data_IF_645947737738
#
_entry.id   IF_645947737738
#
_cell.length_a   1.000
_cell.length_b   1.000
_cell.length_c   1.000
_cell.angle_alpha   90.00
_cell.angle_beta   90.00
_cell.angle_gamma   90.00
#
_symmetry.space_group_name_H-M   'P 1'
#
loop_
_entity.id
_entity.type
_entity.pdbx_description
1 polymer ?
#
# COMPACT_ATOMS: atom_id res chain seq x y z
N UNK A 1 16.99 -26.90 19.40
CA UNK A 1 17.33 -25.92 19.22
C UNK A 1 16.81 -25.34 17.27
N UNK A 2 16.33 -24.34 16.98
CA UNK A 2 16.09 -23.93 15.53
C UNK A 2 17.92 -24.29 14.94
N UNK A 3 17.68 -25.03 13.78
CA UNK A 3 18.67 -25.19 13.05
C UNK A 3 19.51 -23.68 12.57
N UNK A 4 20.71 -24.17 12.47
CA UNK A 4 21.45 -22.03 12.17
C UNK A 4 20.97 -21.60 10.61
N UNK A 5 20.62 -22.93 9.71
CA UNK A 5 19.79 -22.14 8.70
C UNK A 5 18.57 -21.62 8.97
N UNK A 6 17.60 -22.20 9.54
CA UNK A 6 16.00 -21.74 10.33
C UNK A 6 15.67 -20.59 10.68
N UNK A 7 16.86 -20.24 11.78
CA UNK A 7 17.60 -19.45 12.53
C UNK A 7 18.21 -17.85 11.71
N UNK A 8 18.47 -18.25 10.56
CA UNK A 8 19.36 -17.42 9.31
C UNK A 8 17.84 -16.66 8.53
N UNK A 9 17.18 -17.73 8.41
CA UNK A 9 15.67 -17.46 7.50
C UNK A 9 14.95 -17.12 7.94
N UNK A 10 14.31 -17.33 9.52
CA UNK A 10 13.90 -16.09 10.51
C UNK A 10 14.37 -14.73 10.59
N UNK A 11 15.40 -14.72 11.00
CA UNK A 11 15.82 -13.53 11.41
C UNK A 11 16.22 -12.41 10.00
N UNK A 12 16.47 -12.80 8.59
CA UNK A 12 16.05 -12.03 7.60
C UNK A 12 15.07 -11.69 7.18
N UNK A 13 13.66 -12.86 7.11
CA UNK A 13 12.42 -12.65 7.31
C UNK A 13 11.90 -11.20 8.58
N UNK A 14 12.05 -11.59 9.40
CA UNK A 14 12.09 -10.44 10.93
C UNK A 14 12.55 -9.31 10.14
N UNK A 15 13.35 -8.83 9.43
CA UNK A 15 14.46 -7.54 9.51
C UNK A 15 13.61 -7.24 7.92
N UNK A 16 13.26 -7.76 6.84
CA UNK A 16 12.60 -7.89 6.46
C UNK A 16 10.88 -7.28 6.73
N UNK A 17 10.38 -7.81 7.23
CA UNK A 17 9.25 -7.65 8.07
C UNK A 17 8.96 -5.67 8.72
N UNK A 18 10.24 -6.17 9.35
CA UNK A 18 10.54 -4.89 10.19
C UNK A 18 10.72 -3.50 9.02
N UNK A 19 11.15 -3.66 8.03
CA UNK A 19 11.49 -2.83 6.80
C UNK A 19 10.06 -2.59 6.24
N UNK A 20 9.47 -3.88 6.55
CA UNK A 20 8.45 -3.55 5.24
C UNK A 20 7.01 -2.61 6.35
N UNK A 21 6.86 -2.79 7.67
CA UNK A 21 6.50 -1.94 8.80
C UNK A 21 6.83 -0.69 8.61
N UNK A 22 8.20 -0.42 8.67
CA UNK A 22 8.38 1.14 8.69
C UNK A 22 8.33 1.98 7.12
N UNK A 23 8.51 1.43 6.49
CA UNK A 23 8.47 1.66 4.87
C UNK A 23 6.97 1.95 4.47
N UNK A 24 6.06 1.42 4.87
CA UNK A 24 4.45 1.59 4.57
C UNK A 24 4.03 2.73 5.75
N UNK A 25 4.52 2.78 7.17
CA UNK A 25 4.22 3.79 8.02
C UNK A 25 4.88 5.09 7.18
N UNK A 26 6.30 5.19 6.45
CA UNK A 26 6.76 6.63 6.44
C UNK A 26 6.08 6.82 4.77
N UNK A 27 5.72 5.57 4.41
CA UNK A 27 4.99 6.41 3.17
C UNK A 27 3.65 6.54 3.71
N UNK A 28 3.13 6.14 4.11
CA UNK A 28 1.27 6.75 4.58
C UNK A 28 1.13 7.88 4.70
N UNK A 29 2.55 8.47 5.80
CA UNK A 29 2.69 9.74 6.08
C UNK A 29 3.14 11.13 4.98
N UNK A 30 3.66 10.49 4.38
CA UNK A 30 4.39 11.45 3.18
C UNK A 30 3.40 11.62 2.06
N UNK A 31 3.59 13.46 1.74
CA UNK A 31 2.85 13.59 0.71
C UNK A 31 3.02 13.29 -0.85
N UNK A 32 3.46 12.07 -0.86
CA UNK A 32 4.47 11.88 -2.07
C UNK A 32 3.75 10.30 -2.69
N UNK A 33 2.38 10.62 -2.96
CA UNK A 33 1.71 9.56 -3.39
C UNK A 33 1.28 9.34 -4.99
N UNK A 34 1.38 10.98 -5.29
CA UNK A 34 0.93 11.38 -6.80
C UNK A 34 1.66 12.52 -6.78
N UNK A 35 2.30 12.99 -8.34
CA UNK A 35 2.37 14.46 -8.54
C UNK A 35 1.75 14.35 -10.25
N UNK A 36 1.15 15.54 -10.59
CA UNK A 36 0.93 15.72 -11.67
C UNK A 36 0.74 17.36 -11.58
N UNK A 37 0.06 17.73 -13.01
CA UNK A 37 -0.51 18.76 -13.48
C UNK A 37 -1.77 18.80 -13.68
N UNK A 38 -2.29 19.85 -13.41
CA UNK A 38 -3.66 20.54 -13.70
C UNK A 38 -3.59 22.19 -14.35
N UNK A 39 -4.46 21.43 -15.38
CA UNK A 39 -4.26 22.91 -16.85
C UNK A 39 -5.56 23.53 -16.37
N UNK A 40 -5.42 25.13 -15.99
CA UNK A 40 -6.33 26.00 -16.54
C UNK A 40 -7.36 26.32 -17.19
N UNK A 41 -8.16 25.16 -17.37
CA UNK A 41 -8.78 25.27 -18.96
C UNK A 41 -9.47 26.62 -19.27
N UNK A 42 -10.29 26.79 -18.28
CA UNK A 42 -11.10 28.44 -18.41
C UNK A 42 -9.93 29.34 -18.81
N UNK A 43 -9.14 29.48 -18.49
CA UNK A 43 -7.80 30.58 -18.88
C UNK A 43 -6.89 30.49 -20.01
N UNK A 44 -6.97 29.28 -20.46
CA UNK A 44 -5.92 28.53 -21.96
C UNK A 44 -7.00 28.77 -22.94
N UNK A 45 -8.75 28.18 -22.46
CA UNK A 45 -9.94 28.99 -23.39
C UNK A 45 -10.04 30.34 -23.46
N UNK A 46 -9.80 31.27 -22.80
CA UNK A 46 -9.85 32.84 -23.20
C UNK A 46 -8.86 33.40 -24.04
N UNK A 47 -7.52 33.00 -24.05
CA UNK A 47 -7.12 33.36 -24.61
C UNK A 47 -6.58 32.49 -25.85
N UNK A 48 -7.23 31.64 -26.09
CA UNK A 48 -7.00 30.30 -27.30
C UNK A 48 -5.54 30.36 -27.37
N UNK A 49 -5.37 29.37 -26.00
CA UNK A 49 -3.69 29.39 -25.70
C UNK A 49 -3.58 27.83 -26.48
N UNK A 50 -2.43 27.31 -27.44
CA UNK A 50 -1.81 27.03 -28.16
C UNK A 50 -0.30 26.52 -27.83
N UNK A 51 -0.52 25.21 -27.90
CA UNK A 51 1.17 24.92 -27.44
C UNK A 51 2.40 25.67 -28.17
N UNK A 52 3.39 26.19 -27.78
CA UNK A 52 3.92 26.26 -25.91
C UNK A 52 3.40 26.61 -24.93
N UNK A 53 2.23 27.94 -25.38
CA UNK A 53 2.02 28.83 -23.87
C UNK A 53 1.27 28.04 -23.34
N UNK A 54 0.57 26.83 -23.47
CA UNK A 54 -0.12 26.01 -22.48
C UNK A 54 0.65 25.93 -21.19
N UNK A 55 2.16 25.89 -21.71
CA UNK A 55 2.83 26.14 -20.11
C UNK A 55 2.61 26.97 -19.28
N UNK A 56 1.97 28.18 -19.26
CA UNK A 56 1.72 29.26 -18.60
C UNK A 56 0.12 29.42 -17.58
N UNK A 57 -0.66 27.82 -18.09
CA UNK A 57 -2.16 27.54 -17.20
C UNK A 57 -1.41 26.21 -16.78
N UNK A 58 -0.63 25.67 -16.81
CA UNK A 58 -0.34 24.27 -15.89
C UNK A 58 0.24 24.38 -15.01
N UNK A 59 -0.70 24.10 -13.69
CA UNK A 59 -0.35 24.04 -12.36
C UNK A 59 -0.06 22.44 -11.80
N UNK A 60 1.43 23.10 -11.29
CA UNK A 60 1.53 21.28 -10.03
C UNK A 60 0.75 21.23 -9.17
N UNK A 61 1.39 19.56 -9.11
CA UNK A 61 -0.11 19.10 -8.28
C UNK A 61 0.37 17.79 -7.79
N UNK A 62 0.67 17.80 -6.18
CA UNK A 62 1.02 17.03 -5.34
C UNK A 62 1.01 16.33 -4.36
N UNK A 63 0.52 15.30 -4.07
CA UNK A 63 0.17 14.99 -2.65
C UNK A 63 0.05 13.34 -2.00
N UNK A 64 -0.61 13.02 -0.89
CA UNK A 64 -0.42 11.93 -0.33
C UNK A 64 -1.70 11.90 0.37
N UNK A 65 -2.14 10.76 1.20
CA UNK A 65 -3.22 10.27 1.85
C UNK A 65 -3.62 11.70 2.62
N UNK A 66 -2.67 12.70 3.62
CA UNK A 66 -3.29 13.60 4.31
C UNK A 66 -3.14 14.80 4.16
N UNK A 67 -2.14 15.33 3.09
CA UNK A 67 -1.73 16.67 2.93
C UNK A 67 -1.26 16.52 1.31
N UNK A 68 -0.93 18.12 0.67
CA UNK A 68 -0.67 17.90 -0.31
C UNK A 68 0.01 19.20 -0.95
N UNK A 69 0.08 19.54 -1.58
CA UNK A 69 0.41 21.04 -2.32
C UNK A 69 0.01 20.99 -3.68
N UNK A 70 -0.51 22.01 -4.16
CA UNK A 70 -0.82 22.78 -5.64
C UNK A 70 -0.41 23.86 -5.66
N UNK A 71 -0.54 23.91 -7.03
CA UNK A 71 0.26 25.66 -7.58
C UNK A 71 -0.92 25.79 -8.74
N UNK A 72 -1.76 26.81 -8.52
CA UNK A 72 -2.73 27.47 -9.53
C UNK A 72 -2.17 28.45 -10.61
N UNK A 73 -2.06 28.09 -11.55
CA UNK A 73 -1.48 28.80 -12.62
C UNK A 73 -2.54 29.05 -13.84
N UNK A 74 -2.77 30.17 -14.46
CA UNK A 74 -3.74 30.50 -15.31
C UNK A 74 -3.39 32.06 -16.16
N UNK A 75 -2.06 31.80 -16.27
CA UNK A 75 -1.43 32.96 -17.28
C UNK A 75 -1.20 34.41 -16.10
N UNK A 76 -1.58 33.96 -15.16
CA UNK A 76 -1.25 35.29 -13.90
C UNK A 76 0.08 35.34 -13.06
N UNK A 77 0.56 34.22 -13.27
CA UNK A 77 1.63 33.92 -12.32
C UNK A 77 1.02 32.47 -11.77
N UNK A 78 2.19 31.58 -10.85
CA UNK A 78 1.96 30.91 -9.94
C UNK A 78 1.17 30.96 -8.89
N UNK A 79 0.35 30.35 -8.09
CA UNK A 79 -0.35 30.16 -6.98
C UNK A 79 0.07 29.08 -5.97
N UNK A 80 1.17 28.79 -5.07
CA UNK A 80 0.72 27.96 -4.31
C UNK A 80 0.09 27.83 -2.79
N UNK A 81 -0.27 26.52 -2.96
CA UNK A 81 -1.68 26.59 -2.23
C UNK A 81 -1.17 25.41 -1.55
N UNK A 82 -1.37 24.89 0.31
CA UNK A 82 -0.92 23.60 0.49
C UNK A 82 -2.58 23.39 0.77
N UNK A 83 -2.82 22.19 0.94
CA UNK A 83 -4.43 21.73 1.32
C UNK A 83 -4.05 20.50 2.17
N UNK A 84 -4.93 20.35 3.40
CA UNK A 84 -5.25 19.55 4.02
C UNK A 84 -6.45 17.88 3.79
N UNK A 85 -6.38 17.03 3.33
CA UNK A 85 -7.88 16.01 3.51
C UNK A 85 -8.59 16.45 4.56
N UNK A 86 -8.28 16.29 5.16
CA UNK A 86 -8.91 16.25 7.09
C UNK A 86 -9.04 17.93 7.32
N UNK A 87 -9.74 18.59 7.45
CA UNK A 87 -11.01 19.02 7.68
C UNK A 87 -11.27 19.03 6.27
N UNK A 88 -10.70 19.50 5.21
CA UNK A 88 -11.49 20.56 4.20
C UNK A 88 -11.79 19.86 2.95
N UNK A 89 -11.23 18.52 2.75
CA UNK A 89 -11.54 18.00 1.68
C UNK A 89 -12.52 17.01 1.44
N UNK A 90 -13.37 16.39 2.76
CA UNK A 90 -13.92 16.06 3.17
C UNK A 90 -15.45 15.84 2.23
N UNK A 91 -15.75 16.55 2.09
CA UNK A 91 -17.57 16.98 1.42
C UNK A 91 -16.93 17.14 -0.39
N UNK A 92 -15.82 17.21 -0.51
CA UNK A 92 -15.22 17.11 -1.97
C UNK A 92 -14.82 16.22 -2.82
N UNK A 93 -14.34 14.91 -1.70
CA UNK A 93 -13.69 13.86 -2.03
C UNK A 93 -14.53 12.84 -1.96
N UNK A 94 -14.40 11.41 -2.88
CA UNK A 94 -15.38 9.82 -2.25
C UNK A 94 -14.68 9.57 -0.41
N UNK A 95 -15.27 10.51 0.48
CA UNK A 95 -14.19 10.50 1.69
C UNK A 95 -14.26 8.97 2.21
N UNK A 96 -15.63 7.78 2.10
CA UNK A 96 -15.34 6.51 2.32
C UNK A 96 -13.95 5.54 1.84
N UNK A 97 -13.92 5.92 0.45
CA UNK A 97 -12.84 5.44 -0.13
C UNK A 97 -11.17 5.35 0.32
N UNK A 98 -11.20 7.12 0.62
CA UNK A 98 -10.52 7.83 1.27
C UNK A 98 -10.05 6.95 2.54
N UNK A 99 -10.93 6.87 3.31
CA UNK A 99 -10.73 6.56 4.87
C UNK A 99 -10.28 4.94 4.59
N UNK A 100 -10.49 4.03 3.75
CA UNK A 100 -10.56 2.72 3.34
C UNK A 100 -9.08 2.67 2.98
N UNK A 101 -8.88 3.39 2.39
CA UNK A 101 -6.92 3.20 1.42
C UNK A 101 -6.40 3.96 2.93
N UNK A 102 -6.69 4.18 4.22
CA UNK A 102 -5.89 4.65 5.35
C UNK A 102 -6.04 3.57 5.80
N UNK A 103 -7.06 3.24 6.36
CA UNK A 103 -7.77 1.47 7.46
C UNK A 103 -5.97 0.83 6.81
N UNK A 104 -6.48 0.64 5.20
CA UNK A 104 -5.68 -0.59 4.84
C UNK A 104 -4.26 -0.18 4.95
N UNK A 105 -3.50 0.90 4.93
CA UNK A 105 -2.37 1.37 5.18
C UNK A 105 -1.88 0.89 7.13
N UNK A 106 -2.77 1.29 7.50
CA UNK A 106 -2.85 0.56 9.33
C UNK A 106 -2.77 -0.61 9.09
N UNK A 107 -3.35 -1.27 8.53
CA UNK A 107 -3.57 -2.80 8.75
C UNK A 107 -2.11 -3.51 7.97
N UNK A 108 -1.80 -2.60 7.09
CA UNK A 108 -0.49 -3.14 6.43
C UNK A 108 0.42 -3.01 7.49
N UNK A 109 1.15 -1.59 8.33
CA UNK A 109 1.76 -1.45 8.96
C UNK A 109 1.53 -2.20 10.35
N UNK A 110 0.28 -2.60 10.86
CA UNK A 110 0.15 -3.26 11.92
C UNK A 110 0.73 -4.93 11.97
N UNK A 111 0.30 -5.09 11.12
CA UNK A 111 0.35 -6.75 10.49
C UNK A 111 1.68 -7.39 10.16
N UNK A 112 2.52 -6.19 9.74
CA UNK A 112 3.76 -6.26 9.60
C UNK A 112 4.73 -6.42 10.86
N UNK A 113 4.35 -5.26 11.46
CA UNK A 113 4.80 -5.17 12.85
C UNK A 113 4.86 -6.51 13.38
N UNK A 114 3.10 -7.36 13.41
CA UNK A 114 3.11 -8.55 14.99
C UNK A 114 3.93 -9.79 13.85
N UNK A 115 4.19 -9.86 12.16
CA UNK A 115 4.70 -11.00 11.89
C UNK A 115 6.20 -10.82 12.01
N UNK A 116 6.91 -9.32 12.12
CA UNK A 116 8.02 -8.90 12.73
C UNK A 116 8.65 -9.86 13.69
N UNK A 117 7.59 -9.78 14.76
CA UNK A 117 7.69 -10.21 16.00
C UNK A 117 7.60 -11.26 15.94
N UNK A 118 6.85 -12.21 15.38
CA UNK A 118 6.82 -13.62 14.90
C UNK A 118 7.76 -14.77 14.41
N UNK A 119 8.55 -13.52 13.65
CA UNK A 119 9.67 -14.02 12.92
C UNK A 119 11.09 -14.17 14.12
N UNK A 120 10.86 -12.86 14.81
CA UNK A 120 12.16 -13.16 15.68
C UNK A 120 11.70 -14.02 16.50
N UNK A 121 10.90 -14.38 17.06
CA UNK A 121 10.39 -15.02 18.27
C UNK A 121 10.68 -16.34 17.66
N UNK A 122 10.59 -16.65 16.72
CA UNK A 122 11.01 -17.98 15.62
C UNK A 122 12.39 -18.33 15.39
N UNK A 123 13.15 -16.99 15.52
CA UNK A 123 14.48 -16.98 15.20
C UNK A 123 15.19 -16.88 16.34
N UNK A 124 14.71 -16.75 17.70
CA UNK A 124 15.50 -16.48 18.88
C UNK A 124 14.75 -17.64 19.91
N UNK A 125 13.61 -17.59 20.34
CA UNK A 125 12.73 -18.49 20.68
C UNK A 125 12.82 -19.94 20.74
N UNK A 126 12.18 -20.71 21.68
CA UNK A 126 11.41 -21.93 21.34
C UNK A 126 10.01 -22.08 20.08
N UNK A 127 10.41 -22.71 19.43
CA UNK A 127 9.85 -22.43 18.51
C UNK A 127 8.08 -23.71 18.88
N UNK A 128 7.29 -23.06 18.01
CA UNK A 128 5.92 -24.18 17.65
C UNK A 128 4.47 -23.91 18.99
N UNK A 129 4.09 -22.77 19.20
CA UNK A 129 2.36 -22.81 19.62
C UNK A 129 1.62 -22.50 18.24
N UNK A 130 0.05 -22.92 18.42
CA UNK A 130 -0.43 -22.96 16.70
C UNK A 130 -0.31 -21.44 15.74
N UNK A 131 -0.70 -20.17 16.47
CA UNK A 131 -0.44 -19.43 16.24
C UNK A 131 0.73 -18.29 15.57
N UNK A 132 1.98 -18.94 16.53
CA UNK A 132 2.97 -18.54 16.01
C UNK A 132 3.88 -19.29 15.43
N UNK A 133 2.95 -20.20 14.36
CA UNK A 133 3.93 -21.62 14.15
C UNK A 133 3.53 -21.10 12.65
N UNK A 134 4.07 -21.95 11.77
CA UNK A 134 3.79 -22.51 10.16
C UNK A 134 2.42 -21.74 9.57
N UNK A 135 1.24 -22.12 10.51
CA UNK A 135 0.22 -21.79 9.81
C UNK A 135 0.07 -20.31 10.67
N UNK A 136 0.59 -19.66 11.64
CA UNK A 136 0.68 -18.40 11.98
C UNK A 136 1.12 -17.34 10.76
N UNK A 137 2.66 -17.53 10.40
CA UNK A 137 3.66 -17.18 9.79
C UNK A 137 2.65 -16.51 8.41
N UNK A 138 2.40 -17.74 7.76
CA UNK A 138 1.86 -17.98 6.56
C UNK A 138 0.67 -16.88 6.55
N UNK A 139 -0.60 -16.89 7.90
CA UNK A 139 -1.48 -16.44 7.50
C UNK A 139 -1.23 -14.40 7.72
N UNK A 140 0.09 -14.33 8.84
CA UNK A 140 0.23 -12.91 9.10
C UNK A 140 0.76 -12.20 7.47
N UNK A 141 1.29 -13.35 7.29
CA UNK A 141 2.45 -12.55 5.75
C UNK A 141 1.32 -12.68 4.87
N UNK A 142 0.15 -13.19 4.31
CA UNK A 142 -0.81 -13.23 3.63
C UNK A 142 -1.83 -12.02 4.04
N UNK A 143 -2.30 -11.59 5.30
CA UNK A 143 -2.60 -10.30 5.50
C UNK A 143 -1.90 -9.04 5.34
N UNK A 144 -0.32 -9.17 5.28
CA UNK A 144 0.46 -8.03 4.47
C UNK A 144 0.14 -7.73 3.25
N UNK A 145 -0.35 -8.67 2.67
CA UNK A 145 -0.62 -8.69 0.82
C UNK A 145 -1.83 -7.97 0.37
N UNK A 146 -2.37 -7.22 2.20
CA UNK A 146 -3.51 -5.77 1.67
C UNK A 146 -2.77 -4.64 1.03
N UNK A 147 -1.45 -4.54 1.63
CA UNK A 147 -0.92 -3.45 0.84
C UNK A 147 -1.04 -3.72 -0.65
N UNK A 148 -1.39 -4.80 -1.93
CA UNK A 148 -1.61 -4.90 -3.28
C UNK A 148 -3.56 -4.03 -3.34
N UNK A 149 -4.05 -4.18 -2.10
CA UNK A 149 -5.71 -3.86 -2.23
C UNK A 149 -5.30 -2.28 -2.04
N UNK A 150 -4.59 -1.84 -0.80
CA UNK A 150 -4.10 -0.32 -1.06
C UNK A 150 -3.90 1.01 -2.20
N UNK A 151 -3.17 -0.41 -3.07
CA UNK A 151 -2.71 0.27 -4.48
C UNK A 151 -4.07 0.59 -5.27
N UNK A 152 -4.58 -0.95 -5.64
CA UNK A 152 -5.61 -0.31 -6.23
C UNK A 152 -6.61 0.27 -5.57
N UNK A 153 -7.19 0.42 -4.54
CA UNK A 153 -8.26 1.65 -4.01
C UNK A 153 -7.79 2.89 -3.92
N UNK A 154 -6.29 3.23 -3.82
CA UNK A 154 -5.82 4.31 -3.95
C UNK A 154 -5.67 4.55 -5.37
N UNK A 155 -5.32 4.09 -6.66
CA UNK A 155 -5.47 4.19 -7.66
C UNK A 155 -6.89 4.60 -8.76
N UNK A 156 -7.85 3.90 -8.07
CA UNK A 156 -9.60 3.84 -8.25
C UNK A 156 -10.05 5.12 -7.76
N UNK A 157 -9.64 5.37 -6.30
CA UNK A 157 -9.53 6.88 -6.23
C UNK A 157 -9.14 8.27 -7.14
N UNK A 158 -7.85 7.38 -7.59
CA UNK A 158 -7.08 8.83 -8.48
C UNK A 158 -7.96 8.87 -9.99
N UNK A 159 -8.08 7.24 -10.69
CA UNK A 159 -8.29 7.52 -11.82
C UNK A 159 -10.18 7.06 -12.08
N UNK A 160 -10.96 6.46 -11.17
CA UNK A 160 -12.51 6.22 -11.36
C UNK A 160 -13.11 8.00 -10.28
N UNK A 161 -12.53 8.18 -9.83
CA UNK A 161 -13.18 9.31 -9.00
C UNK A 161 -12.42 10.58 -8.92
N UNK A 162 -11.64 10.81 -10.10
CA UNK A 162 -10.97 12.01 -10.57
C UNK A 162 -10.43 12.98 -9.49
N UNK A 163 -9.92 12.43 -8.44
CA UNK A 163 -9.32 12.78 -7.11
C UNK A 163 -8.25 13.83 -7.39
N UNK A 164 -7.58 14.19 -8.67
CA UNK A 164 -6.98 15.14 -8.70
C UNK A 164 -7.61 16.37 -9.40
N UNK A 165 -8.59 16.37 -10.07
CA UNK A 165 -9.84 17.03 -10.67
C UNK A 165 -10.19 17.88 -9.25
N UNK A 166 -10.81 17.12 -8.76
CA UNK A 166 -11.63 17.30 -7.27
C UNK A 166 -10.58 18.59 -6.34
N UNK A 167 -9.41 18.13 -6.08
CA UNK A 167 -8.44 18.88 -5.46
C UNK A 167 -8.13 20.14 -6.33
N UNK A 168 -7.85 20.04 -7.66
CA UNK A 168 -7.50 21.09 -7.76
C UNK A 168 -8.33 22.00 -8.28
N UNK A 169 -9.86 21.73 -8.20
CA UNK A 169 -11.34 23.13 -8.35
C UNK A 169 -11.42 22.57 -6.78
N UNK A 170 -11.09 22.30 -5.63
CA UNK A 170 -11.43 22.69 -4.53
C UNK A 170 -11.36 24.31 -4.03
N UNK A 171 -12.26 24.79 -3.63
CA UNK A 171 -12.31 26.48 -3.30
C UNK A 171 -12.24 27.08 -4.03
N UNK A 172 -12.33 26.58 -5.39
CA UNK A 172 -12.13 27.50 -7.18
C UNK A 172 -13.90 27.86 -7.36
N UNK A 173 -14.04 29.13 -7.87
CA UNK A 173 -14.91 29.65 -7.94
C UNK A 173 -14.73 30.18 -9.70
N UNK A 174 -13.53 30.71 -9.98
CA UNK A 174 -13.53 31.33 -11.04
C UNK A 174 -13.16 30.91 -12.38
N UNK A 175 -11.92 29.50 -11.94
CA UNK A 175 -11.43 28.73 -13.36
C UNK A 175 -11.63 26.89 -12.81
N UNK A 176 -11.91 26.74 -14.32
CA UNK A 176 -12.19 25.31 -14.01
C UNK A 176 -10.49 24.80 -14.20
N UNK A 177 -10.12 23.64 -13.58
CA UNK A 177 -8.91 23.27 -13.64
C UNK A 177 -9.40 21.59 -14.09
N UNK A 178 -8.67 21.52 -14.84
CA UNK A 178 -8.67 19.69 -15.44
C UNK A 178 -7.56 19.01 -15.21
N UNK A 179 -7.44 18.19 -14.81
CA UNK A 179 -6.28 17.09 -15.17
C UNK A 179 -5.41 16.80 -16.03
N UNK A 180 -4.10 17.43 -16.85
CA UNK A 180 -3.40 16.98 -17.51
C UNK A 180 -2.30 15.93 -17.55
N UNK A 181 -1.84 15.73 -16.44
CA UNK A 181 -0.64 14.65 -16.33
C UNK A 181 -1.22 14.09 -14.91
N UNK A 182 -0.97 13.09 -14.46
CA UNK A 182 -0.87 12.34 -13.23
C UNK A 182 0.15 10.98 -12.97
N UNK A 183 0.89 11.37 -12.25
CA UNK A 183 2.34 9.66 -12.28
C UNK A 183 2.55 9.46 -10.67
N UNK A 184 1.94 8.48 -10.45
CA UNK A 184 2.29 7.81 -8.93
C UNK A 184 3.76 8.51 -8.71
N UNK A 185 3.76 8.63 -7.26
CA UNK A 185 5.18 8.95 -6.74
C UNK A 185 5.55 7.93 -5.46
N UNK A 186 6.83 8.31 -5.50
CA UNK A 186 7.62 7.38 -4.72
C UNK A 186 6.46 6.66 -3.27
N UNK A 187 5.69 6.86 -2.62
CA UNK A 187 5.24 6.55 -1.51
C UNK A 187 4.41 5.51 -2.34
N UNK A 188 3.36 5.93 -3.45
CA UNK A 188 2.68 4.36 -3.92
C UNK A 188 3.64 3.11 -4.30
N UNK A 189 5.29 3.41 -5.06
CA UNK A 189 6.04 2.70 -5.45
C UNK A 189 6.60 1.97 -4.47
N UNK A 190 6.44 2.66 -3.24
CA UNK A 190 6.90 1.87 -2.01
C UNK A 190 6.23 0.91 -1.35
N UNK A 191 4.29 1.32 -1.99
CA UNK A 191 3.82 0.27 -1.69
C UNK A 191 3.69 -1.32 -1.58
N UNK A 192 4.02 -0.54 -3.18
CA UNK A 192 4.36 -2.14 -4.44
C UNK A 192 5.80 -2.81 -3.64
N UNK A 193 6.50 -2.11 -2.96
CA UNK A 193 8.15 -2.64 -3.05
C UNK A 193 7.53 -3.73 -1.74
N UNK A 194 7.02 -3.25 -0.70
CA UNK A 194 6.22 -3.88 0.44
C UNK A 194 5.15 -5.23 -0.03
N UNK A 195 4.60 -4.79 -1.04
CA UNK A 195 3.72 -6.02 -1.34
C UNK A 195 4.54 -7.23 -1.76
N UNK A 196 5.67 -6.88 -2.62
CA UNK A 196 7.16 -7.57 -2.93
C UNK A 196 7.79 -8.67 -1.98
N UNK A 197 8.59 -7.73 -0.90
CA UNK A 197 8.79 -7.98 0.10
C UNK A 197 8.04 -8.78 1.16
N UNK A 198 7.26 -8.96 1.31
CA UNK A 198 5.93 -9.58 1.93
C UNK A 198 5.67 -11.20 1.11
N UNK A 199 5.34 -11.09 -0.23
CA UNK A 199 5.63 -12.09 -1.24
C UNK A 199 6.84 -13.04 -0.61
N UNK A 200 8.35 -12.25 -0.81
CA UNK A 200 9.28 -13.11 -0.76
C UNK A 200 9.36 -13.55 0.48
N UNK A 201 8.89 -13.26 2.19
CA UNK A 201 8.98 -13.36 2.76
C UNK A 201 7.78 -14.78 2.86
N UNK A 202 7.15 -14.96 2.26
CA UNK A 202 6.43 -16.22 2.02
C UNK A 202 7.31 -17.33 1.46
N UNK A 203 7.45 -16.99 0.72
CA UNK A 203 9.28 -17.94 0.04
C UNK A 203 10.45 -18.46 1.13
N UNK A 204 10.57 -17.54 1.66
CA UNK A 204 11.58 -17.97 2.64
C UNK A 204 10.91 -18.93 3.52
N UNK A 205 9.43 -18.30 4.03
CA UNK A 205 8.42 -19.43 5.06
C UNK A 205 8.80 -20.44 4.27
N UNK A 206 8.56 -20.89 3.09
CA UNK A 206 8.45 -22.25 2.41
C UNK A 206 9.54 -22.58 2.39
N UNK A 207 10.76 -22.03 2.17
CA UNK A 207 12.14 -22.52 1.85
C UNK A 207 12.55 -23.21 3.40
N UNK A 208 11.86 -22.73 4.64
CA UNK A 208 12.12 -23.20 5.92
C UNK A 208 11.74 -24.69 6.47
N UNK A 209 11.13 -25.15 5.62
CA UNK A 209 10.77 -26.37 5.49
C UNK A 209 9.47 -26.39 6.06
N UNK A 210 8.94 -24.91 6.09
CA UNK A 210 7.57 -25.23 6.45
C UNK A 210 6.50 -25.87 5.56
N UNK A 211 5.95 -27.06 5.45
CA UNK A 211 5.09 -26.86 4.34
C UNK A 211 3.62 -26.26 4.86
N UNK A 212 3.01 -26.39 3.32
CA UNK A 212 1.20 -25.62 3.17
C UNK A 212 0.70 -26.17 4.20
N UNK A 213 -0.22 -25.87 5.37
CA UNK A 213 -1.28 -26.60 5.86
C UNK A 213 -2.51 -27.09 5.37
N UNK A 214 -2.10 -27.02 3.90
CA UNK A 214 -3.22 -27.92 3.26
C UNK A 214 -2.75 -28.93 2.47
N UNK A 215 -1.40 -29.08 2.47
CA UNK A 215 -0.69 -30.39 2.13
C UNK A 215 -0.42 -31.49 3.19
N UNK A 216 -1.88 -32.01 3.94
CA UNK A 216 -1.39 -33.26 4.66
C UNK A 216 -1.27 -34.30 3.77
N UNK A 217 -0.03 -35.00 3.65
CA UNK A 217 -0.44 -36.46 3.44
C UNK A 217 -1.07 -37.00 3.49
N UNK A 218 -1.83 -37.57 3.10
CA UNK A 218 -3.01 -38.82 3.08
C UNK A 218 -2.02 -39.73 3.53
N UNK A 219 -1.38 -40.33 4.01
CA UNK A 219 -0.69 -41.70 4.74
C UNK A 219 -2.39 -41.85 5.04
N UNK A 220 -2.12 -43.03 3.56
CA UNK A 220 -3.65 -44.11 3.38
C UNK A 220 -3.01 -45.05 5.02
N UNK A 221 -3.54 -44.96 6.21
CA UNK A 221 -3.51 -46.23 6.73
C UNK A 221 -4.42 -46.95 6.37
N UNK A 222 -3.95 -47.89 5.85
CA UNK A 222 -4.31 -49.32 5.13
C UNK A 222 -3.59 -50.33 5.52
N UNK A 223 -3.30 -50.48 6.91
CA UNK A 223 -2.38 -51.23 7.56
C UNK A 223 -3.38 -52.10 8.56
N UNK A 224 -4.25 -51.30 9.55
CA UNK A 224 -4.96 -51.74 10.69
C UNK A 224 -6.62 -52.31 10.79
N UNK A 225 -6.48 -52.55 9.78
CA UNK A 225 -8.39 -52.54 9.97
C UNK A 225 -9.14 -54.44 9.65
N UNK A 226 -8.09 -54.89 9.20
CA UNK A 226 -8.63 -56.28 8.18
C UNK A 226 -8.09 -57.24 9.36
N UNK A 227 -7.47 -57.01 10.56
CA UNK A 227 -6.74 -58.37 11.60
C UNK A 227 -8.04 -58.49 12.59
N UNK A 228 -8.91 -57.84 12.94
CA UNK A 228 -9.61 -57.87 14.43
C UNK A 228 -11.17 -58.69 13.67
N UNK A 229 -11.69 -58.92 12.69
CA UNK A 229 -12.37 -59.71 12.60
C UNK A 229 -12.97 -61.44 12.85
N UNK A 230 -12.01 -62.17 13.16
CA UNK A 230 -11.56 -63.65 13.47
C UNK A 230 -11.11 -63.80 14.71
N UNK A 231 -12.09 -63.56 15.60
CA UNK A 231 -12.40 -65.09 16.36
C UNK A 231 -13.83 -64.66 17.38
#
# INVERSE_FOLDING_TARGET
MPSRQKQLLFSVSGLLGFSCALTAAVATGLPLWLRGAALCRTGAELVNASEPELEKFLGELSYGLFSGQRVKQCGLGGRASRFSFFPDLLNTIPAGLHVTVIFFCGVVILFSSVATGFFFFNAFGRPYETLQGPLGLYLWTFICLSSCLVMILFASEVKLHHLSERIANFNEVNFVFQTYSEQYDRSFWLFFLVFILHGLNGVLIRLSGIQFPFQESKEVDLGGGAADLMY
#
